data_IF_604151509310
#
_entry.id   IF_604151509310
#
_cell.length_a   1.000
_cell.length_b   1.000
_cell.length_c   1.000
_cell.angle_alpha   90.00
_cell.angle_beta   90.00
_cell.angle_gamma   90.00
#
_symmetry.space_group_name_H-M   'P 1'
#
loop_
_entity.id
_entity.type
_entity.pdbx_description
1 polymer ?
#
# COMPACT_ATOMS: atom_id res chain seq x y z
N UNK A 1 2.65 31.48 -60.48
CA UNK A 1 3.49 31.27 -59.56
C UNK A 1 1.56 31.12 -58.11
N UNK A 2 1.89 30.29 -57.70
CA UNK A 2 0.56 30.47 -56.33
C UNK A 2 1.79 30.35 -55.32
N UNK A 3 1.39 31.47 -54.40
CA UNK A 3 1.47 31.58 -53.01
C UNK A 3 1.31 30.59 -52.17
N UNK A 4 1.80 30.32 -50.91
CA UNK A 4 1.98 28.98 -49.72
C UNK A 4 0.43 29.01 -49.12
N UNK A 5 -0.09 28.06 -49.07
CA UNK A 5 -1.40 27.84 -47.90
C UNK A 5 -0.71 28.25 -46.38
N UNK A 6 -1.03 28.57 -45.71
CA UNK A 6 -1.64 29.01 -43.94
C UNK A 6 -1.79 27.72 -43.36
N UNK A 7 -0.80 26.71 -42.82
CA UNK A 7 -0.93 25.74 -41.73
C UNK A 7 -1.06 26.48 -40.58
N UNK A 8 -2.30 26.36 -40.51
CA UNK A 8 -2.91 26.51 -38.90
C UNK A 8 -2.71 25.12 -38.06
N UNK A 9 -1.52 25.47 -37.06
CA UNK A 9 -1.34 24.95 -35.49
C UNK A 9 -2.51 25.01 -34.92
N UNK A 10 -3.17 23.60 -34.63
CA UNK A 10 -4.11 23.05 -33.79
C UNK A 10 -3.67 23.37 -32.54
N UNK A 11 -3.88 24.48 -31.69
CA UNK A 11 -3.54 24.29 -30.40
C UNK A 11 -4.76 23.46 -29.49
N UNK A 12 -4.13 22.14 -28.95
CA UNK A 12 -4.98 21.26 -28.43
C UNK A 12 -5.13 22.20 -26.72
N UNK A 13 -6.22 22.91 -26.70
CA UNK A 13 -6.99 23.08 -25.50
C UNK A 13 -6.86 22.02 -24.26
N UNK A 14 -5.96 21.78 -23.40
CA UNK A 14 -6.35 20.53 -22.60
C UNK A 14 -7.20 21.16 -21.43
N UNK A 15 -8.75 20.76 -21.95
CA UNK A 15 -9.85 21.11 -21.06
C UNK A 15 -9.35 20.45 -19.83
N UNK A 16 -9.29 21.48 -18.91
CA UNK A 16 -9.64 20.61 -17.63
C UNK A 16 -10.82 19.94 -17.20
N UNK A 17 -10.77 18.85 -16.35
CA UNK A 17 -11.73 18.01 -16.05
C UNK A 17 -12.69 19.16 -15.50
N UNK A 18 -14.01 19.23 -15.88
CA UNK A 18 -14.99 19.83 -15.13
C UNK A 18 -15.08 19.19 -13.90
N UNK A 19 -15.36 20.09 -12.08
CA UNK A 19 -15.78 19.17 -11.29
C UNK A 19 -16.98 18.59 -11.42
N UNK A 20 -17.45 17.42 -11.14
CA UNK A 20 -18.23 16.40 -11.01
C UNK A 20 -19.34 16.89 -10.13
N UNK A 21 -20.01 18.13 -9.80
CA UNK A 21 -20.41 18.33 -9.11
C UNK A 21 -22.10 18.20 -9.07
N UNK A 22 -21.81 16.86 -8.62
CA UNK A 22 -24.10 16.52 -8.66
C UNK A 22 -24.00 15.95 -7.17
N UNK A 23 -24.63 17.28 -6.49
CA UNK A 23 -25.15 17.25 -5.58
C UNK A 23 -26.08 16.06 -4.69
N UNK A 24 -26.72 15.02 -5.58
CA UNK A 24 -27.42 13.26 -5.74
C UNK A 24 -26.71 12.96 -5.32
N UNK A 25 -25.30 12.43 -5.59
CA UNK A 25 -24.30 11.04 -5.09
C UNK A 25 -24.18 11.07 -3.69
N UNK A 26 -25.23 10.73 -2.85
CA UNK A 26 -24.78 10.21 -1.76
C UNK A 26 -24.62 8.79 -1.34
N UNK A 27 -23.32 8.56 -1.37
CA UNK A 27 -22.57 7.20 -1.12
C UNK A 27 -21.87 7.41 0.39
N UNK A 28 -22.03 6.43 1.08
CA UNK A 28 -21.45 6.38 2.59
C UNK A 28 -19.94 6.98 3.16
N UNK A 29 -19.43 6.89 1.58
CA UNK A 29 -17.53 7.63 2.04
C UNK A 29 -17.80 8.79 1.79
N UNK A 30 -18.70 9.29 0.97
CA UNK A 30 -19.27 10.81 0.41
C UNK A 30 -19.70 11.52 2.13
N UNK A 31 -20.71 10.54 2.64
CA UNK A 31 -20.87 11.01 3.93
C UNK A 31 -20.18 11.13 5.01
N UNK A 32 -19.32 9.85 5.10
CA UNK A 32 -18.45 10.00 6.23
C UNK A 32 -17.22 11.40 6.43
N UNK A 33 -16.62 11.43 4.79
CA UNK A 33 -15.85 13.11 4.71
C UNK A 33 -16.56 13.86 5.11
N UNK A 34 -17.60 14.34 4.61
CA UNK A 34 -18.75 15.68 5.02
C UNK A 34 -18.81 15.42 6.88
N UNK A 35 -18.96 14.35 7.11
CA UNK A 35 -19.47 14.22 8.88
C UNK A 35 -17.93 15.10 9.15
N UNK A 36 -16.57 14.07 8.72
CA UNK A 36 -15.46 14.65 9.24
C UNK A 36 -15.15 15.89 8.97
N UNK A 37 -15.34 16.65 7.70
CA UNK A 37 -15.27 17.88 7.72
C UNK A 37 -16.18 18.54 8.26
N UNK A 38 -17.21 18.38 8.91
CA UNK A 38 -17.88 19.08 10.24
C UNK A 38 -17.36 18.87 11.59
N UNK A 39 -16.69 17.80 11.76
CA UNK A 39 -16.04 17.53 12.94
C UNK A 39 -14.95 18.78 12.83
N UNK A 40 -14.36 19.70 12.00
CA UNK A 40 -13.22 19.86 11.87
C UNK A 40 -12.14 19.69 11.02
N UNK A 41 -12.02 18.16 10.29
CA UNK A 41 -11.06 17.91 9.78
C UNK A 41 -10.86 19.37 8.44
N UNK A 42 -9.97 19.78 7.98
CA UNK A 42 -9.48 20.51 7.31
C UNK A 42 -9.95 20.34 5.71
N UNK A 43 -9.53 19.33 5.23
CA UNK A 43 -9.80 18.60 3.72
C UNK A 43 -8.96 17.38 3.79
N UNK A 44 -9.94 16.54 3.10
CA UNK A 44 -9.23 15.16 2.51
C UNK A 44 -8.00 15.23 2.13
N UNK A 45 -6.95 13.62 2.76
CA UNK A 45 -5.94 13.21 1.72
C UNK A 45 -6.24 11.72 1.63
N UNK A 46 -6.18 11.55 0.70
CA UNK A 46 -6.18 10.45 -0.12
C UNK A 46 -5.15 9.94 -0.47
N UNK A 47 -4.82 8.54 -0.98
CA UNK A 47 -3.97 7.98 -1.95
C UNK A 47 -4.20 6.37 -2.64
N UNK A 48 -4.14 6.29 -3.92
CA UNK A 48 -3.94 5.50 -4.81
C UNK A 48 -2.43 4.66 -4.59
N UNK A 49 -2.62 3.83 -3.99
CA UNK A 49 -1.14 2.85 -3.83
C UNK A 49 -1.23 1.54 -4.32
N UNK A 50 -1.07 1.82 -5.72
CA UNK A 50 -0.42 0.22 -6.36
C UNK A 50 1.00 -0.66 -6.15
N UNK A 51 1.11 -1.74 -6.24
CA UNK A 51 2.15 -2.52 -6.02
C UNK A 51 2.66 -2.28 -7.92
N UNK A 52 3.63 -2.14 -7.96
CA UNK A 52 4.29 -2.17 -9.29
C UNK A 52 4.75 -3.31 -9.83
N UNK A 53 3.65 -4.35 -10.17
CA UNK A 53 4.25 -5.81 -10.30
C UNK A 53 3.19 -5.84 -11.47
N UNK A 54 2.37 -5.43 -12.66
CA UNK A 54 1.97 -5.00 -13.71
C UNK A 54 1.10 -4.35 -14.07
N UNK A 55 0.67 -4.32 -15.04
CA UNK A 55 -0.50 -3.00 -15.76
C UNK A 55 -1.89 -2.93 -14.99
N UNK A 56 -2.14 -2.00 -14.57
CA UNK A 56 -4.05 -1.57 -14.38
C UNK A 56 -5.11 -2.45 -15.23
N UNK A 57 -5.97 -2.61 -14.52
CA UNK A 57 -7.41 -3.23 -15.20
C UNK A 57 -8.63 -2.11 -14.91
N UNK A 58 -9.61 -2.02 -15.39
CA UNK A 58 -10.97 -1.59 -14.87
C UNK A 58 -10.98 -1.74 -13.47
N UNK A 59 -10.87 -2.38 -12.68
CA UNK A 59 -11.09 -2.74 -11.54
C UNK A 59 -10.45 -1.69 -10.63
N UNK A 60 -8.94 -1.12 -11.20
CA UNK A 60 -8.14 -0.27 -10.41
C UNK A 60 -8.39 0.82 -10.76
N UNK A 61 -9.10 1.40 -12.32
CA UNK A 61 -9.46 2.68 -12.43
C UNK A 61 -10.86 2.72 -11.25
N UNK A 62 -11.46 2.39 -10.81
CA UNK A 62 -12.39 1.87 -10.18
C UNK A 62 -12.02 3.02 -8.89
N UNK A 63 -10.81 2.10 -8.08
CA UNK A 63 -10.01 3.17 -6.94
C UNK A 63 -9.39 3.89 -7.32
N UNK A 64 -8.95 4.34 -8.82
CA UNK A 64 -8.05 5.53 -9.11
C UNK A 64 -9.31 6.66 -8.89
N UNK A 65 -10.08 6.91 -9.49
CA UNK A 65 -12.06 7.24 -9.50
C UNK A 65 -12.07 7.72 -7.81
N UNK A 66 -12.35 6.73 -7.23
CA UNK A 66 -12.85 7.11 -6.09
C UNK A 66 -11.55 8.06 -5.34
N UNK A 67 -10.41 7.64 -5.23
CA UNK A 67 -9.46 8.41 -4.26
C UNK A 67 -9.13 9.69 -4.52
N UNK A 68 -9.04 9.85 -5.97
CA UNK A 68 -8.66 10.94 -6.67
C UNK A 68 -9.99 11.78 -6.73
N UNK A 69 -11.33 11.34 -6.64
CA UNK A 69 -12.26 11.90 -7.35
C UNK A 69 -12.67 12.52 -5.96
N UNK A 70 -12.90 11.66 -4.45
CA UNK A 70 -12.89 12.12 -3.56
C UNK A 70 -12.03 13.72 -2.76
N UNK A 71 -10.93 13.17 -3.02
CA UNK A 71 -9.84 14.50 -3.12
C UNK A 71 -10.62 15.77 -4.02
N UNK A 72 -10.48 15.43 -4.98
CA UNK A 72 -10.97 16.74 -5.80
C UNK A 72 -12.29 17.19 -5.37
N UNK A 73 -12.93 16.40 -5.26
CA UNK A 73 -14.62 16.98 -4.57
C UNK A 73 -14.94 17.72 -3.39
N UNK A 74 -13.56 17.06 -2.48
CA UNK A 74 -14.13 18.02 -0.88
C UNK A 74 -12.72 18.82 -0.94
N UNK A 75 -12.30 19.39 -2.28
CA UNK A 75 -11.03 20.17 -2.12
C UNK A 75 -9.53 19.64 -1.53
N UNK A 76 -9.61 18.35 -1.32
CA UNK A 76 -8.35 17.74 -0.73
C UNK A 76 -7.23 17.53 -1.50
N UNK A 77 -6.84 16.25 -1.34
CA UNK A 77 -5.26 15.94 -1.86
C UNK A 77 -5.12 14.37 -1.96
N UNK A 78 -4.60 14.02 -3.38
CA UNK A 78 -4.62 12.43 -3.47
C UNK A 78 -3.16 12.55 -3.72
N UNK A 79 -2.23 11.42 -3.49
CA UNK A 79 -0.75 10.83 -3.58
C UNK A 79 -1.18 9.84 -4.86
N UNK A 80 0.21 9.57 -5.40
CA UNK A 80 0.37 8.48 -5.56
C UNK A 80 1.27 7.51 -5.20
N UNK A 81 1.39 6.30 -4.19
CA UNK A 81 2.60 6.17 -4.11
C UNK A 81 2.76 4.49 -3.99
N UNK A 82 3.69 4.64 -5.00
CA UNK A 82 3.98 2.87 -5.28
C UNK A 82 3.99 1.76 -4.07
N UNK A 83 3.63 1.27 -3.29
CA UNK A 83 3.62 0.09 -2.55
C UNK A 83 4.97 -1.11 -3.42
N UNK A 84 6.53 -0.55 -3.14
CA UNK A 84 7.45 -1.66 -3.53
C UNK A 84 8.37 -2.26 -2.55
N UNK A 85 7.39 -2.51 -1.52
CA UNK A 85 7.79 -3.66 -0.34
C UNK A 85 8.22 -4.87 -1.11
N UNK A 86 7.93 -5.62 -2.01
CA UNK A 86 7.87 -7.15 -2.58
C UNK A 86 9.11 -6.80 -4.28
N UNK A 87 10.20 -6.13 -3.92
CA UNK A 87 11.28 -6.54 -4.85
C UNK A 87 11.73 -7.55 -5.85
N UNK A 88 10.69 -8.99 -5.81
CA UNK A 88 11.17 -9.51 -6.62
C UNK A 88 10.13 -9.55 -7.59
N UNK A 89 9.02 -8.56 -7.47
CA UNK A 89 8.03 -8.61 -8.65
C UNK A 89 7.84 -7.60 -9.11
N UNK A 90 8.66 -6.54 -8.89
CA UNK A 90 8.83 -4.65 -9.42
C UNK A 90 9.29 -4.53 -10.22
N UNK A 91 8.75 -4.14 -11.11
CA UNK A 91 9.40 -3.49 -12.26
C UNK A 91 9.65 -2.19 -13.17
N UNK A 92 9.94 -1.54 -13.64
CA UNK A 92 10.31 -0.17 -13.63
C UNK A 92 9.31 0.43 -15.12
N UNK A 93 9.12 -0.82 -15.76
CA UNK A 93 8.00 -0.59 -17.23
C UNK A 93 6.30 -0.50 -16.22
N UNK A 94 6.19 -1.18 -15.40
CA UNK A 94 4.98 -1.32 -14.65
C UNK A 94 4.52 0.31 -13.70
N UNK A 95 6.12 0.50 -13.05
CA UNK A 95 5.58 2.32 -12.47
C UNK A 95 5.39 3.20 -13.97
N UNK A 96 5.77 3.08 -15.03
CA UNK A 96 5.54 4.67 -16.14
C UNK A 96 4.25 4.41 -16.06
N UNK A 97 3.70 2.47 -16.74
CA UNK A 97 2.32 2.42 -17.23
C UNK A 97 1.16 2.86 -16.18
N UNK A 98 1.67 2.57 -15.00
CA UNK A 98 0.33 3.16 -13.81
C UNK A 98 0.81 4.56 -13.82
N UNK A 99 1.58 5.01 -14.07
CA UNK A 99 1.50 6.93 -14.07
C UNK A 99 1.28 7.28 -15.88
N UNK A 100 1.35 7.20 -16.42
CA UNK A 100 0.15 7.29 -17.68
C UNK A 100 -1.09 6.69 -17.67
N UNK A 101 -1.79 5.67 -17.11
CA UNK A 101 -2.91 5.65 -16.80
C UNK A 101 -3.53 6.18 -15.82
N UNK A 102 -2.97 6.86 -14.80
CA UNK A 102 -3.80 7.64 -13.82
C UNK A 102 -3.64 9.03 -14.72
N UNK A 103 -2.69 9.63 -15.59
CA UNK A 103 -3.46 10.91 -16.45
C UNK A 103 -3.84 10.44 -17.35
N UNK A 104 -3.67 9.22 -17.75
CA UNK A 104 -5.05 8.92 -18.84
C UNK A 104 -5.98 9.04 -18.60
N UNK A 105 -6.84 8.79 -17.06
CA UNK A 105 -8.05 8.89 -16.66
C UNK A 105 -8.24 10.22 -15.88
N UNK A 106 -7.11 11.05 -16.36
CA UNK A 106 -7.61 12.60 -16.21
C UNK A 106 -7.03 13.35 -14.80
N UNK A 107 -5.75 12.17 -14.01
CA UNK A 107 -5.98 12.78 -12.74
C UNK A 107 -4.52 13.22 -12.72
N UNK A 108 -4.19 14.16 -11.64
CA UNK A 108 -2.91 14.30 -10.82
C UNK A 108 -2.76 13.97 -9.73
N UNK A 109 -1.68 13.48 -9.01
CA UNK A 109 -1.60 13.24 -7.89
C UNK A 109 -0.80 14.40 -7.20
N UNK A 110 -0.88 14.93 -6.15
CA UNK A 110 0.12 16.01 -5.22
C UNK A 110 1.19 15.34 -4.93
N UNK A 111 1.17 14.63 -4.12
CA UNK A 111 3.27 13.42 -4.49
C UNK A 111 3.03 12.27 -5.07
N UNK A 112 4.51 11.97 -5.34
CA UNK A 112 4.41 10.76 -5.67
C UNK A 112 5.66 10.38 -4.48
N UNK A 113 5.38 8.81 -4.60
CA UNK A 113 5.86 8.60 -2.90
C UNK A 113 6.37 6.88 -3.38
N UNK A 114 7.22 6.30 -2.89
CA UNK A 114 7.43 5.08 -3.00
C UNK A 114 7.40 4.47 -1.26
N UNK A 115 6.89 3.28 -0.73
CA UNK A 115 7.16 2.57 0.14
C UNK A 115 8.56 2.63 0.78
N UNK A 116 9.18 2.54 0.04
CA UNK A 116 11.01 2.27 0.01
C UNK A 116 11.41 3.49 0.42
N UNK A 117 10.73 4.46 0.11
CA UNK A 117 11.44 6.16 0.86
C UNK A 117 11.23 6.02 2.14
N UNK A 118 10.43 5.01 3.04
CA UNK A 118 10.21 5.15 4.46
C UNK A 118 11.02 3.86 5.50
N UNK A 119 11.76 3.45 4.77
CA UNK A 119 12.49 1.57 4.92
C UNK A 119 13.02 1.91 6.04
N UNK A 120 13.48 3.27 6.36
CA UNK A 120 14.59 3.48 7.48
C UNK A 120 13.37 3.52 8.94
N UNK A 121 12.52 4.66 8.88
CA UNK A 121 11.38 4.72 9.47
C UNK A 121 10.78 3.59 9.87
N UNK A 122 10.15 2.61 8.69
CA UNK A 122 9.69 1.21 9.55
C UNK A 122 10.65 0.06 10.25
N UNK A 123 11.66 0.40 10.11
CA UNK A 123 13.04 -0.28 11.12
C UNK A 123 12.68 0.13 12.14
N UNK A 124 12.72 1.62 12.62
CA UNK A 124 13.12 2.24 13.73
C UNK A 124 11.70 2.24 14.54
N UNK A 125 10.45 2.32 14.10
CA UNK A 125 9.43 1.42 14.20
C UNK A 125 9.19 0.43 14.59
N UNK A 126 9.46 -0.61 14.22
CA UNK A 126 9.56 -2.18 14.46
C UNK A 126 10.98 -2.07 15.57
N UNK A 127 11.79 -1.66 15.91
CA UNK A 127 12.73 -1.42 16.92
C UNK A 127 11.80 -1.28 18.05
N UNK A 128 10.77 0.08 18.13
CA UNK A 128 10.05 0.52 19.18
C UNK A 128 9.05 -0.16 19.74
N UNK A 129 8.59 -1.24 18.62
CA UNK A 129 7.61 -2.20 19.04
C UNK A 129 8.27 -3.53 19.57
N UNK A 130 9.46 -3.84 19.33
CA UNK A 130 10.16 -4.57 20.11
C UNK A 130 10.33 -4.29 21.58
N UNK A 131 11.00 -2.65 21.88
CA UNK A 131 11.58 -1.87 23.04
C UNK A 131 9.87 -2.13 23.69
N UNK A 132 8.65 -2.15 23.30
CA UNK A 132 7.49 -2.36 23.77
C UNK A 132 7.20 -3.53 24.43
N UNK A 133 7.54 -4.43 24.06
CA UNK A 133 7.08 -5.82 24.15
C UNK A 133 5.91 -6.68 23.00
N UNK A 134 5.53 -5.46 22.63
CA UNK A 134 4.37 -5.67 21.01
C UNK A 134 4.96 -6.69 19.89
N UNK A 135 6.22 -6.88 19.99
CA UNK A 135 6.90 -7.62 18.45
C UNK A 135 8.00 -8.25 19.31
N UNK A 136 8.06 -10.01 18.40
CA UNK A 136 9.39 -10.71 18.53
C UNK A 136 9.59 -11.01 17.36
N UNK A 137 11.33 -11.91 17.72
CA UNK A 137 11.84 -12.52 16.61
C UNK A 137 11.07 -14.29 16.95
N UNK A 138 10.85 -14.48 15.70
CA UNK A 138 10.39 -15.99 15.37
C UNK A 138 11.28 -16.52 14.88
N UNK A 139 11.78 -18.07 15.09
CA UNK A 139 12.58 -18.90 14.22
C UNK A 139 11.93 -20.07 13.05
N UNK A 140 10.50 -19.73 13.49
CA UNK A 140 9.61 -21.29 12.45
C UNK A 140 9.98 -20.61 11.12
N UNK A 141 9.71 -21.58 10.36
CA UNK A 141 9.67 -21.26 8.93
C UNK A 141 8.50 -21.18 8.82
N UNK A 142 7.97 -20.84 7.30
CA UNK A 142 6.68 -20.61 6.40
C UNK A 142 5.77 -21.88 6.98
N UNK A 143 5.78 -22.97 7.03
CA UNK A 143 5.23 -24.18 7.26
C UNK A 143 4.65 -24.41 9.11
N UNK A 144 5.59 -23.99 9.56
CA UNK A 144 5.88 -24.07 11.32
C UNK A 144 4.80 -22.94 11.34
N UNK A 145 4.87 -21.51 11.08
CA UNK A 145 4.28 -20.69 11.30
C UNK A 145 2.70 -21.07 10.73
N UNK A 146 2.40 -21.62 9.44
CA UNK A 146 1.03 -21.80 8.81
C UNK A 146 0.28 -22.55 10.19
N UNK A 147 1.23 -23.60 10.88
CA UNK A 147 0.42 -24.71 11.41
C UNK A 147 0.31 -24.81 13.16
N UNK A 148 1.76 -23.29 13.29
CA UNK A 148 1.15 -22.75 14.55
C UNK A 148 0.10 -21.45 14.75
N UNK A 149 -0.43 -20.71 13.65
CA UNK A 149 -1.41 -20.09 13.11
C UNK A 149 -2.57 -20.84 13.68
N UNK A 150 -3.00 -22.01 13.27
CA UNK A 150 -4.22 -22.32 12.80
C UNK A 150 -5.01 -22.65 11.63
N UNK A 151 -6.45 -22.76 11.77
CA UNK A 151 -7.07 -22.56 10.82
C UNK A 151 -8.36 -21.55 11.20
N UNK A 152 -9.60 -20.94 9.91
CA UNK A 152 -10.36 -20.17 10.21
C UNK A 152 -11.33 -20.92 12.02
N UNK A 153 -11.30 -21.98 11.55
CA UNK A 153 -12.25 -23.07 12.64
C UNK A 153 -11.28 -23.78 14.25
N UNK A 154 -9.79 -23.61 13.86
CA UNK A 154 -9.77 -23.68 15.12
C UNK A 154 -8.27 -22.77 15.63
N UNK A 155 -8.01 -22.18 16.44
CA UNK A 155 -7.54 -21.12 17.39
C UNK A 155 -5.71 -21.39 16.66
N UNK A 156 -5.12 -20.72 16.84
CA UNK A 156 -3.74 -20.68 17.20
C UNK A 156 -3.04 -20.80 18.37
N UNK A 157 -1.75 -21.53 18.43
CA UNK A 157 -1.10 -21.48 19.30
C UNK A 157 0.34 -20.59 19.69
N UNK A 158 0.58 -20.57 20.28
CA UNK A 158 1.75 -19.58 20.79
C UNK A 158 2.82 -19.84 20.37
N UNK A 159 4.00 -19.43 19.34
CA UNK A 159 5.10 -19.53 19.41
C UNK A 159 5.62 -20.20 20.40
N UNK A 160 7.33 -21.09 20.10
CA UNK A 160 7.90 -21.34 21.42
C UNK A 160 8.93 -20.29 21.72
N UNK A 161 8.85 -19.27 20.72
CA UNK A 161 9.52 -17.74 20.57
C UNK A 161 8.94 -17.03 21.10
N UNK A 162 7.51 -16.33 21.47
CA UNK A 162 6.77 -15.24 21.68
C UNK A 162 7.25 -14.77 22.75
N UNK A 163 7.73 -15.23 23.90
CA UNK A 163 8.17 -14.94 25.19
C UNK A 163 9.75 -14.62 25.07
N UNK A 164 10.08 -14.62 24.03
CA UNK A 164 11.95 -14.37 24.29
C UNK A 164 11.94 -12.64 24.50
N UNK A 165 13.26 -12.29 25.37
CA UNK A 165 13.62 -11.06 26.20
C UNK A 165 13.78 -9.90 24.98
N UNK A 166 13.45 -8.94 24.93
CA UNK A 166 13.45 -7.87 24.75
C UNK A 166 14.76 -7.48 23.90
N UNK A 167 15.72 -7.15 25.13
CA UNK A 167 17.51 -7.41 24.49
C UNK A 167 17.78 -8.36 23.56
N UNK A 168 17.17 -9.75 23.85
CA UNK A 168 17.33 -10.59 22.62
C UNK A 168 17.08 -10.82 21.08
N UNK A 169 15.60 -9.98 21.31
CA UNK A 169 14.86 -9.79 20.08
C UNK A 169 15.05 -8.33 19.48
N UNK A 170 15.87 -7.64 19.64
CA UNK A 170 16.52 -6.49 19.35
C UNK A 170 17.94 -6.92 18.99
N UNK A 171 18.76 -7.33 19.36
CA UNK A 171 19.92 -7.67 18.91
C UNK A 171 19.38 -8.57 17.57
N UNK A 172 18.53 -9.99 17.79
CA UNK A 172 18.66 -10.75 16.36
C UNK A 172 17.78 -10.12 15.35
N UNK A 173 16.83 -8.56 15.65
CA UNK A 173 16.25 -7.89 14.80
C UNK A 173 17.56 -7.02 13.61
N UNK A 174 18.64 -6.68 14.73
CA UNK A 174 19.99 -5.99 14.28
C UNK A 174 20.46 -7.04 13.11
N UNK A 175 20.80 -8.37 13.79
CA UNK A 175 21.39 -9.25 12.70
C UNK A 175 20.60 -9.23 11.54
N UNK A 176 19.24 -9.42 11.55
CA UNK A 176 18.38 -9.41 10.38
C UNK A 176 18.96 -8.25 9.31
N UNK A 177 18.91 -7.32 10.02
CA UNK A 177 18.81 -5.69 9.25
C UNK A 177 20.56 -5.57 8.87
N UNK A 178 21.53 -6.48 9.51
CA UNK A 178 22.84 -6.57 8.88
C UNK A 178 23.02 -7.57 7.97
N UNK A 179 21.94 -8.65 7.37
CA UNK A 179 22.08 -9.54 6.75
C UNK A 179 22.80 -10.86 7.25
N UNK A 180 22.90 -11.50 8.47
CA UNK A 180 23.80 -12.54 9.02
C UNK A 180 22.93 -13.77 8.94
N UNK A 181 21.14 -13.46 8.70
CA UNK A 181 20.68 -14.85 8.53
C UNK A 181 19.92 -15.00 6.76
N UNK A 182 20.11 -16.26 6.60
CA UNK A 182 19.27 -16.76 5.00
C UNK A 182 18.16 -16.69 5.28
N UNK A 183 17.47 -16.41 3.93
CA UNK A 183 16.13 -16.05 3.51
C UNK A 183 15.31 -17.31 4.36
N UNK A 184 14.17 -16.98 4.88
CA UNK A 184 12.95 -17.79 5.60
C UNK A 184 13.62 -17.95 7.38
N UNK A 185 14.89 -17.84 7.09
CA UNK A 185 15.37 -18.28 8.73
C UNK A 185 14.74 -17.62 10.04
N UNK A 186 14.46 -16.95 9.85
CA UNK A 186 13.52 -15.60 10.62
C UNK A 186 12.45 -14.34 10.46
N UNK A 187 11.52 -14.20 11.15
CA UNK A 187 10.34 -13.30 11.17
C UNK A 187 10.29 -12.26 12.15
N UNK A 188 10.18 -11.11 12.36
CA UNK A 188 9.84 -10.07 13.20
C UNK A 188 7.96 -10.55 12.40
N UNK A 189 7.55 -10.44 14.12
CA UNK A 189 5.74 -11.10 14.78
C UNK A 189 5.75 -9.99 15.69
N UNK A 190 4.39 -9.62 15.20
CA UNK A 190 3.43 -8.78 15.60
C UNK A 190 3.59 -9.94 17.24
N UNK A 191 3.29 -9.13 18.80
CA UNK A 191 2.60 -9.85 19.31
C UNK A 191 1.13 -9.29 19.71
N UNK A 192 -0.11 -10.35 19.41
CA UNK A 192 -1.38 -9.72 19.55
C UNK A 192 -2.29 -11.18 19.96
N UNK A 193 -3.00 -11.49 19.39
CA UNK A 193 -3.49 -12.83 20.13
C UNK A 193 -3.47 -13.77 19.25
N UNK A 194 -3.08 -14.79 19.31
CA UNK A 194 -2.86 -16.45 18.20
C UNK A 194 -4.44 -17.14 18.57
N UNK A 195 -5.27 -16.64 19.49
CA UNK A 195 -6.95 -17.07 19.92
C UNK A 195 -7.66 -16.58 19.06
N UNK A 196 -7.40 -15.05 18.32
CA UNK A 196 -8.39 -14.78 17.94
C UNK A 196 -8.91 -15.31 16.40
N UNK A 197 -10.43 -14.78 16.81
CA UNK A 197 -11.40 -15.31 15.33
C UNK A 197 -11.12 -14.88 14.20
N UNK A 198 -9.95 -13.47 13.85
CA UNK A 198 -9.82 -12.87 12.85
C UNK A 198 -8.07 -13.44 12.83
N UNK A 199 -7.85 -14.42 11.88
CA UNK A 199 -6.45 -14.47 11.48
C UNK A 199 -5.53 -13.96 11.45
N UNK A 200 -5.24 -12.72 11.05
CA UNK A 200 -4.66 -11.14 10.53
C UNK A 200 -4.26 -11.10 12.05
N UNK A 201 -5.06 -11.22 13.25
CA UNK A 201 -4.36 -11.04 14.26
C UNK A 201 -3.82 -11.68 14.77
N UNK A 202 -3.73 -13.31 14.37
CA UNK A 202 -2.82 -14.23 15.07
C UNK A 202 -0.92 -13.97 15.12
N UNK A 203 -0.65 -13.28 16.21
CA UNK A 203 0.61 -12.65 15.47
C UNK A 203 1.01 -12.71 14.20
N UNK A 204 0.69 -11.58 13.23
CA UNK A 204 1.31 -11.70 11.83
C UNK A 204 2.45 -11.12 11.64
N UNK A 205 3.26 -11.49 10.33
CA UNK A 205 4.65 -11.49 10.52
C UNK A 205 4.70 -9.73 10.02
N UNK A 206 5.44 -8.85 10.37
CA UNK A 206 5.80 -7.62 10.42
C UNK A 206 7.18 -7.45 9.30
N UNK A 207 8.35 -8.33 9.33
CA UNK A 207 9.38 -8.41 8.79
C UNK A 207 9.76 -9.18 8.35
N UNK A 208 10.48 -10.16 7.30
CA UNK A 208 10.80 -10.98 6.63
C UNK A 208 12.25 -10.83 5.93
N UNK A 209 13.06 -12.04 6.04
CA UNK A 209 14.70 -11.39 5.35
C UNK A 209 14.61 -12.13 3.60
N UNK A 210 15.01 -11.53 2.92
CA UNK A 210 14.71 -11.15 1.77
C UNK A 210 16.00 -10.87 0.84
N UNK A 211 17.54 -11.66 0.32
CA UNK A 211 18.09 -11.42 -0.49
C UNK A 211 18.15 -11.40 -1.60
N UNK A 212 17.29 -9.87 -2.25
CA UNK A 212 16.85 -9.52 -3.40
C UNK A 212 17.38 -8.10 -3.95
N UNK A 213 17.98 -7.97 -4.82
CA UNK A 213 18.24 -6.21 -5.10
C UNK A 213 16.78 -5.66 -5.63
N UNK A 214 16.48 -4.56 -5.35
CA UNK A 214 15.45 -3.55 -4.83
C UNK A 214 15.44 -2.80 -5.61
N UNK A 215 14.83 -2.40 -6.75
CA UNK A 215 14.96 -1.13 -7.64
C UNK A 215 15.14 0.64 -7.26
N UNK A 216 14.79 0.27 -6.13
CA UNK A 216 15.13 1.76 -5.83
C UNK A 216 16.35 1.67 -4.38
N UNK A 217 16.25 1.00 -3.64
CA UNK A 217 17.14 0.83 -2.24
C UNK A 217 18.53 -0.12 -2.54
N UNK A 218 18.84 -0.77 -4.04
CA UNK A 218 19.68 -2.02 -4.51
C UNK A 218 20.14 -2.85 -3.27
N UNK A 219 21.04 -3.16 -2.66
CA UNK A 219 21.27 -4.23 -1.69
C UNK A 219 20.92 -3.39 -0.58
N UNK A 220 21.23 -2.49 -0.14
CA UNK A 220 20.97 -2.07 1.60
C UNK A 220 20.14 -2.79 2.16
N UNK A 221 19.12 -3.18 1.61
CA UNK A 221 18.01 -3.95 2.82
C UNK A 221 17.99 -5.32 2.27
N UNK A 222 18.47 -6.12 3.38
CA UNK A 222 17.99 -7.44 3.16
C UNK A 222 16.69 -8.16 4.14
N UNK A 223 16.14 -7.17 4.48
CA UNK A 223 14.76 -7.08 5.27
C UNK A 223 13.65 -6.38 5.15
N UNK A 224 13.04 -6.82 4.42
CA UNK A 224 11.18 -6.08 3.85
C UNK A 224 10.20 -6.58 4.79
N UNK A 225 9.57 -5.30 5.11
CA UNK A 225 7.96 -5.24 5.62
C UNK A 225 7.17 -6.02 5.15
N UNK A 226 5.83 -6.50 5.81
CA UNK A 226 5.04 -7.09 5.46
C UNK A 226 3.80 -5.96 4.65
N UNK A 227 3.20 -5.95 3.58
CA UNK A 227 1.82 -5.15 3.36
C UNK A 227 1.81 -4.46 4.58
N UNK A 228 1.10 -5.15 5.58
CA UNK A 228 -0.28 -4.68 6.32
C UNK A 228 0.75 -3.71 7.54
N UNK A 229 2.22 -4.01 7.58
CA UNK A 229 2.73 -3.06 8.79
C UNK A 229 3.57 -1.75 7.49
N UNK A 230 3.59 -1.80 6.14
CA UNK A 230 4.05 -0.86 6.00
C UNK A 230 3.04 0.08 4.99
N UNK A 231 1.96 -0.57 5.38
CA UNK A 231 0.85 0.28 3.89
C UNK A 231 -0.02 1.34 5.21
N UNK A 232 -0.11 0.71 6.86
CA UNK A 232 -0.84 1.69 7.85
C UNK A 232 0.42 2.61 8.26
N UNK A 233 1.77 2.43 8.31
CA UNK A 233 2.68 3.34 8.66
C UNK A 233 3.08 4.47 7.69
N UNK A 234 2.90 3.80 6.19
CA UNK A 234 2.74 4.75 4.96
C UNK A 234 1.71 5.84 5.05
N UNK A 235 0.69 5.64 5.13
CA UNK A 235 -0.44 6.44 5.05
C UNK A 235 -0.23 7.35 6.81
N UNK A 236 0.04 7.44 7.75
CA UNK A 236 0.18 7.52 8.94
C UNK A 236 1.95 8.82 8.64
N UNK A 237 2.27 8.43 7.86
CA UNK A 237 3.88 8.93 6.94
C UNK A 237 3.02 10.37 6.80
N UNK A 238 2.29 10.03 5.40
CA UNK A 238 2.13 10.89 4.53
C UNK A 238 0.89 11.44 5.08
N UNK A 239 0.47 11.75 6.30
CA UNK A 239 -0.78 12.39 6.91
C UNK A 239 -2.02 12.03 6.31
N UNK A 240 -2.32 10.78 5.74
CA UNK A 240 -3.56 10.55 4.75
C UNK A 240 -4.56 10.31 6.01
N UNK A 241 -5.72 10.70 5.47
CA UNK A 241 -7.02 11.09 6.47
C UNK A 241 -7.54 9.95 6.31
N UNK A 242 -8.41 9.74 5.15
CA UNK A 242 -8.99 8.67 4.57
C UNK A 242 -8.47 7.44 3.61
N UNK A 243 -8.09 6.44 4.19
CA UNK A 243 -7.38 5.53 3.81
C UNK A 243 -8.34 4.70 2.65
N UNK A 244 -8.71 4.71 1.63
CA UNK A 244 -10.02 4.01 0.63
C UNK A 244 -9.27 2.70 0.41
N UNK A 245 -9.95 1.49 0.15
CA UNK A 245 -9.58 0.17 -0.02
C UNK A 245 -10.84 -0.50 -0.44
N UNK A 246 -10.56 -2.23 -1.54
CA UNK A 246 -10.93 -2.43 -1.41
C UNK A 246 -11.92 -3.44 -0.59
N UNK A 247 -13.21 -3.66 -0.28
CA UNK A 247 -13.42 -4.70 0.79
C UNK A 247 -12.71 -6.17 0.83
N UNK A 248 -12.03 -6.87 0.27
CA UNK A 248 -10.93 -7.55 0.75
C UNK A 248 -10.44 -7.36 1.42
N UNK A 249 -9.95 -6.34 2.17
CA UNK A 249 -9.05 -5.71 3.18
C UNK A 249 -9.75 -5.49 4.42
N UNK A 250 -11.27 -5.73 4.71
CA UNK A 250 -11.74 -5.17 5.91
C UNK A 250 -11.38 -6.14 7.21
N UNK A 251 -11.00 -7.56 6.59
CA UNK A 251 -10.47 -8.28 7.69
C UNK A 251 -8.89 -8.60 8.19
N UNK A 252 -8.12 -7.02 7.25
CA UNK A 252 -6.75 -6.39 7.52
C UNK A 252 -6.88 -5.22 8.43
N UNK A 253 -8.30 -4.13 8.33
CA UNK A 253 -8.58 -3.24 9.51
C UNK A 253 -8.07 -3.13 10.64
N UNK A 254 -8.13 -3.88 11.37
CA UNK A 254 -8.04 -4.34 13.04
C UNK A 254 -6.40 -4.41 13.13
N UNK A 255 -5.74 -5.28 12.13
CA UNK A 255 -4.25 -4.79 12.35
C UNK A 255 -3.41 -3.95 11.73
N UNK A 256 -4.27 -3.08 10.75
CA UNK A 256 -4.02 -1.64 10.31
C UNK A 256 -3.95 -1.06 11.93
N UNK A 257 -5.09 -0.82 12.22
CA UNK A 257 -5.48 0.09 13.13
C UNK A 257 -4.35 -0.30 14.79
N UNK A 258 -4.51 -1.39 14.54
CA UNK A 258 -3.10 -2.05 15.50
C UNK A 258 -1.80 -1.18 15.46
N UNK A 259 -1.70 -1.57 14.25
CA UNK A 259 -0.08 -0.75 13.89
C UNK A 259 0.53 0.83 13.70
N UNK A 260 -0.70 1.42 13.40
CA UNK A 260 -0.98 2.60 13.64
C UNK A 260 -1.28 3.07 15.37
N UNK A 261 -1.96 2.41 16.00
CA UNK A 261 -1.71 2.76 17.60
C UNK A 261 -0.45 2.23 18.41
N UNK A 262 -0.05 1.32 18.12
CA UNK A 262 1.29 1.04 18.62
C UNK A 262 2.24 1.75 18.55
N UNK A 263 2.53 2.09 16.80
CA UNK A 263 3.66 2.98 16.63
C UNK A 263 3.46 4.11 17.18
N UNK A 264 2.24 4.21 16.92
CA UNK A 264 1.97 5.94 17.70
C UNK A 264 2.96 7.26 16.84
N UNK A 265 3.42 7.54 15.42
CA UNK A 265 3.91 8.39 14.91
C UNK A 265 3.84 9.70 15.44
N UNK A 266 2.76 10.06 15.81
CA UNK A 266 2.44 11.34 15.94
C UNK A 266 2.96 12.04 17.51
N UNK A 267 3.28 10.53 18.28
CA UNK A 267 3.67 10.95 19.38
C UNK A 267 5.16 10.43 20.03
N UNK A 268 6.05 10.48 18.52
CA UNK A 268 7.42 9.43 18.81
C UNK A 268 8.21 10.26 17.82
N UNK A 269 8.95 11.39 19.24
CA UNK A 269 9.76 12.86 18.42
C UNK A 269 11.02 11.91 17.75
N UNK A 270 11.28 10.79 17.69
CA UNK A 270 12.57 10.16 17.33
C UNK A 270 12.04 9.87 15.69
N UNK A 271 11.10 8.79 15.74
CA UNK A 271 10.52 8.46 14.31
C UNK A 271 10.48 9.48 13.45
N UNK A 272 9.68 11.06 14.24
CA UNK A 272 9.51 12.58 13.59
C UNK A 272 10.88 12.94 12.92
N UNK A 273 11.69 12.82 13.76
CA UNK A 273 13.13 13.77 13.81
C UNK A 273 13.56 12.58 12.22
N UNK A 274 13.46 11.60 12.20
CA UNK A 274 13.99 10.44 11.17
C UNK A 274 13.33 11.10 10.09
N UNK A 275 12.12 11.39 10.01
CA UNK A 275 11.54 11.85 8.77
C UNK A 275 11.71 13.15 8.26
N UNK A 276 11.64 13.90 9.40
CA UNK A 276 12.07 15.60 9.32
C UNK A 276 13.74 15.50 8.26
N UNK A 277 14.74 14.46 9.12
CA UNK A 277 16.27 14.53 8.18
C UNK A 277 16.32 14.33 6.79
N UNK A 278 15.11 13.40 6.38
CA UNK A 278 14.84 12.82 5.12
C UNK A 278 14.20 13.72 4.06
N UNK A 279 12.94 15.39 4.80
CA UNK A 279 12.80 16.00 4.23
C UNK A 279 11.55 15.68 3.98
N UNK A 280 11.26 14.64 4.61
CA UNK A 280 9.60 14.57 4.84
C UNK A 280 8.62 15.56 5.57
N UNK A 281 7.51 15.94 5.50
CA UNK A 281 6.90 16.68 5.89
C UNK A 281 6.23 16.42 7.17
N UNK A 282 6.62 16.50 8.53
CA UNK A 282 5.50 15.44 9.73
C UNK A 282 4.40 16.04 9.50
N UNK A 283 3.87 15.51 8.84
CA UNK A 283 2.03 15.51 8.38
C UNK A 283 1.61 14.65 9.46
N UNK A 284 2.39 13.73 10.29
CA UNK A 284 1.95 12.64 10.82
C UNK A 284 0.73 12.41 11.48
N UNK A 285 -0.21 11.69 10.86
CA UNK A 285 -2.04 11.66 11.32
C UNK A 285 -2.31 10.17 11.65
N UNK A 286 -3.32 10.25 12.42
CA UNK A 286 -3.83 9.01 12.55
C UNK A 286 -5.35 8.36 11.62
N UNK A 287 -4.75 7.62 10.48
CA UNK A 287 -5.52 7.55 9.42
C UNK A 287 -6.68 6.57 9.50
N UNK A 288 -7.72 6.61 8.77
CA UNK A 288 -8.85 5.79 9.01
C UNK A 288 -8.87 4.96 7.69
N UNK A 289 -8.67 3.72 8.03
CA UNK A 289 -9.17 2.85 6.89
C UNK A 289 -10.53 2.50 6.50
N UNK A 290 -11.20 2.67 5.12
CA UNK A 290 -12.40 2.71 4.66
C UNK A 290 -12.76 1.79 3.40
N UNK A 291 -13.36 0.65 4.02
CA UNK A 291 -13.74 -0.47 2.78
C UNK A 291 -14.52 -0.25 1.61
N UNK A 292 -14.51 -0.43 0.25
CA UNK A 292 -15.22 -0.18 -0.42
C UNK A 292 -15.72 -1.60 -1.38
N UNK A 293 -16.73 -1.33 -2.05
CA UNK A 293 -17.14 -2.92 -3.16
C UNK A 293 -16.20 -3.10 -4.42
N UNK A 294 -15.78 -4.40 -4.48
CA UNK A 294 -14.80 -4.50 -6.05
C UNK A 294 -15.71 -4.02 -6.92
N UNK A 295 -15.54 -3.82 -7.75
CA UNK A 295 -15.98 -3.80 -9.33
C UNK A 295 -16.35 -5.54 -9.48
N UNK A 296 -17.25 -5.74 -9.91
CA UNK A 296 -17.59 -6.80 -10.70
C UNK A 296 -18.20 -6.92 -12.22
N UNK A 297 -17.41 -7.41 -13.08
CA UNK A 297 -17.59 -7.29 -14.29
C UNK A 297 -18.41 -8.63 -14.96
N UNK A 298 -19.26 -8.98 -15.45
CA UNK A 298 -19.55 -10.39 -16.08
C UNK A 298 -19.00 -10.61 -17.05
N UNK A 299 -18.52 -11.86 -17.17
CA UNK A 299 -17.90 -11.97 -18.32
C UNK A 299 -17.06 -11.36 -18.56
N UNK A 300 -16.24 -11.08 -17.74
CA UNK A 300 -14.32 -10.69 -18.17
C UNK A 300 -14.05 -11.65 -16.56
N UNK A 301 -12.50 -11.60 -17.20
CA UNK A 301 -11.47 -12.05 -16.76
C UNK A 301 -10.44 -11.00 -15.97
N UNK A 302 -10.62 -10.79 -14.39
CA UNK A 302 -10.16 -9.71 -14.06
C UNK A 302 -9.09 -10.17 -13.00
N UNK A 303 -8.76 -11.45 -13.09
CA UNK A 303 -7.80 -11.83 -11.96
C UNK A 303 -5.91 -11.89 -13.00
N UNK A 304 -5.03 -11.21 -12.59
CA UNK A 304 -4.06 -10.74 -13.25
C UNK A 304 -3.10 -11.77 -13.61
N UNK A 305 -2.97 -13.11 -12.60
CA UNK A 305 -2.73 -14.43 -13.13
C UNK A 305 -3.51 -15.06 -14.32
N UNK A 306 -4.30 -15.23 -14.48
CA UNK A 306 -5.06 -15.27 -15.37
C UNK A 306 -5.22 -14.69 -16.99
N UNK A 307 -4.66 -13.04 -17.27
CA UNK A 307 -4.68 -12.03 -18.08
C UNK A 307 -3.01 -12.71 -18.15
N UNK A 308 -2.40 -12.83 -17.43
CA UNK A 308 -0.63 -13.28 -17.93
C UNK A 308 -0.99 -14.54 -18.88
N UNK A 309 -1.95 -15.44 -18.28
CA UNK A 309 -1.71 -16.94 -18.26
C UNK A 309 -2.11 -16.71 -20.09
N UNK A 310 -2.99 -15.30 -20.81
CA UNK A 310 -3.85 -15.70 -21.78
C UNK A 310 -2.33 -14.99 -22.67
N UNK A 311 -1.74 -14.00 -22.62
CA UNK A 311 -0.63 -13.66 -23.51
C UNK A 311 0.30 -14.24 -23.50
N UNK A 312 0.83 -15.13 -22.28
CA UNK A 312 1.99 -16.43 -22.32
C UNK A 312 1.43 -17.35 -23.08
N UNK A 313 -0.03 -17.31 -23.38
CA UNK A 313 -0.19 -18.72 -24.28
C UNK A 313 -0.58 -18.08 -25.42
N UNK A 314 -0.34 -16.49 -26.11
CA UNK A 314 -0.44 -16.32 -27.18
C UNK A 314 -1.73 -16.15 -27.72
N UNK A 315 -2.86 -15.80 -26.85
CA UNK A 315 -3.98 -15.95 -27.14
C UNK A 315 -4.63 -14.39 -27.49
N UNK A 316 -3.99 -13.63 -26.36
CA UNK A 316 -4.37 -12.22 -27.25
C UNK A 316 -2.83 -11.48 -27.44
N UNK A 317 -2.68 -10.41 -28.34
CA UNK A 317 -1.36 -10.14 -28.55
C UNK A 317 -0.35 -9.66 -27.80
N UNK A 318 -0.77 -9.20 -26.81
CA UNK A 318 -0.58 -8.31 -25.34
C UNK A 318 -0.83 -7.79 -24.43
N UNK A 319 -0.92 -6.67 -23.73
CA UNK A 319 -1.40 -6.20 -22.17
C UNK A 319 -2.08 -5.38 -22.87
N UNK A 320 -2.25 -4.46 -24.00
CA UNK A 320 -2.67 -3.55 -24.73
C UNK A 320 -3.59 -4.31 -26.02
N UNK A 321 -4.06 -5.40 -26.42
CA UNK A 321 -4.83 -5.99 -26.85
C UNK A 321 -6.30 -5.44 -26.25
N UNK A 322 -6.98 -5.35 -27.17
CA UNK A 322 -8.46 -4.59 -26.87
C UNK A 322 -9.26 -5.55 -26.37
N UNK A 323 -9.05 -6.92 -26.65
CA UNK A 323 -10.02 -7.92 -25.91
C UNK A 323 -9.47 -8.01 -23.98
N UNK A 324 -8.53 -7.26 -24.18
CA UNK A 324 -7.70 -7.47 -22.50
C UNK A 324 -8.57 -6.11 -21.55
N UNK A 325 -8.99 -6.36 -19.93
CA UNK A 325 -9.47 -5.37 -19.03
C UNK A 325 -8.49 -4.20 -18.81
N UNK A 326 -7.48 -4.57 -19.09
CA UNK A 326 -6.40 -3.74 -19.01
C UNK A 326 -6.75 -1.98 -19.46
N UNK A 327 -6.16 -1.34 -18.60
CA UNK A 327 -6.41 0.21 -19.17
C UNK A 327 -5.84 0.67 -20.35
N UNK A 328 -4.47 -0.42 -20.67
CA UNK A 328 -4.11 -0.18 -22.03
C UNK A 328 -4.63 -0.90 -22.70
N UNK A 329 -5.90 -1.96 -23.06
CA UNK A 329 -6.19 -2.10 -23.75
C UNK A 329 -7.63 -2.05 -24.08
N UNK A 330 -8.64 -0.88 -23.39
CA UNK A 330 -9.00 0.05 -23.70
C UNK A 330 -9.01 1.27 -24.30
#
# INVERSE_FOLDING_TARGET
>A
VPSPSNAQTASGEHSTPRPLQDPGRQDFIRQIVRDDLAAGLSAPKTRFPPEPNGYLHIGHAKAICLDFGIATEFGGRCNLRFDDTNPAREDPEYVNAIKDDVLWLGFQWSELRHASDYFEVFYLAAEKLIAQGDAYICDLNADEVRAYRGTLTEPGRNSPFRNRGVEENRDLFRCMRAGEFVDGARTLRAKIDMGSGNINLRDPALYRIKHVEHQNTGTAWPIYPMYDYAHSLSDAIEGITHSLCTLEFEDHRPLYDWCVDKVDLAHSPDLLTSLLAKGFPSEASKPRQIEFSRANLNYTVMSKRKLMALVQAGLVDGWDDPRMPTLQGI
#
